data_IF_343899632316
#
_entry.id   IF_343899632316
#
_cell.length_a   1.000
_cell.length_b   1.000
_cell.length_c   1.000
_cell.angle_alpha   90.00
_cell.angle_beta   90.00
_cell.angle_gamma   90.00
#
_symmetry.space_group_name_H-M   'P 1'
#
loop_
_entity.id
_entity.type
_entity.pdbx_description
1 polymer ?
#
# COMPACT_ATOMS: atom_id res chain seq x y z
N UNK A 1 -12.72 0.32 -6.81
CA UNK A 1 -12.80 -0.41 -5.70
C UNK A 1 -11.14 -0.02 -4.86
N UNK A 2 -10.00 0.30 -5.65
CA UNK A 2 -8.99 1.36 -4.71
C UNK A 2 -9.10 2.08 -4.23
N UNK A 3 -9.74 2.95 -4.29
CA UNK A 3 -10.49 3.86 -3.27
C UNK A 3 -11.15 3.80 -2.40
N UNK A 4 -12.21 2.57 -2.43
CA UNK A 4 -12.83 2.18 -1.20
C UNK A 4 -11.44 1.33 -0.07
N UNK A 5 -10.69 1.15 -0.68
CA UNK A 5 -9.69 0.15 0.50
C UNK A 5 -8.75 1.10 0.58
N UNK A 6 -8.44 2.58 -0.03
CA UNK A 6 -7.47 4.00 0.67
C UNK A 6 -8.60 4.47 1.92
N UNK A 7 -9.69 4.46 1.61
CA UNK A 7 -10.21 5.08 2.69
C UNK A 7 -10.52 4.20 3.80
N UNK A 8 -10.70 2.90 3.64
CA UNK A 8 -10.76 2.18 4.62
C UNK A 8 -9.09 2.01 5.82
N UNK A 9 -8.01 2.08 4.50
CA UNK A 9 -6.84 2.59 5.29
C UNK A 9 -6.53 3.42 5.89
N UNK A 10 -7.17 4.57 5.12
CA UNK A 10 -7.05 6.19 5.98
C UNK A 10 -7.62 6.21 7.70
N UNK A 11 -9.02 6.02 7.29
CA UNK A 11 -10.10 5.40 8.78
C UNK A 11 -9.29 4.71 9.72
N UNK A 12 -8.64 3.67 9.36
CA UNK A 12 -7.77 2.90 10.24
C UNK A 12 -6.81 4.00 10.78
N UNK A 13 -5.74 4.47 9.82
CA UNK A 13 -4.49 5.50 10.09
C UNK A 13 -5.17 6.33 11.43
N UNK A 14 -6.23 7.53 10.87
CA UNK A 14 -6.62 8.15 11.64
C UNK A 14 -7.50 7.74 13.03
N UNK A 15 -7.88 6.32 13.41
CA UNK A 15 -8.60 6.10 14.30
C UNK A 15 -7.53 5.69 15.69
N UNK A 16 -6.25 5.31 14.45
CA UNK A 16 -4.74 5.08 15.29
C UNK A 16 -3.97 6.52 15.98
N UNK A 17 -4.25 7.68 15.49
CA UNK A 17 -4.08 8.84 15.92
C UNK A 17 -2.89 9.47 14.86
N UNK A 18 -3.24 9.48 13.48
CA UNK A 18 -1.86 9.86 12.30
C UNK A 18 -3.19 10.62 11.75
N UNK A 19 -2.49 11.69 11.23
CA UNK A 19 -2.80 13.07 10.55
C UNK A 19 -2.44 12.21 9.10
N UNK A 20 -3.31 12.28 8.11
CA UNK A 20 -3.75 11.74 6.50
C UNK A 20 -3.74 12.70 5.39
N UNK A 21 -2.59 12.05 4.21
CA UNK A 21 -3.25 13.01 3.05
C UNK A 21 -3.38 11.90 1.93
N UNK A 22 -4.10 11.39 0.97
CA UNK A 22 -4.81 10.43 0.27
C UNK A 22 -5.00 10.80 -1.10
N UNK A 23 -4.29 10.07 -2.03
CA UNK A 23 -4.21 9.79 -3.35
C UNK A 23 -3.83 11.36 -4.11
N UNK A 24 -2.14 11.67 -3.62
CA UNK A 24 -1.62 12.91 -3.57
C UNK A 24 -0.93 12.18 -5.51
N UNK A 25 -1.48 13.34 -5.88
CA UNK A 25 -0.84 13.64 -7.75
C UNK A 25 0.29 14.31 -7.69
N UNK A 26 1.18 13.43 -8.38
CA UNK A 26 2.53 14.31 -8.80
C UNK A 26 3.11 13.87 -10.34
N UNK A 27 2.31 14.68 -11.01
CA UNK A 27 2.68 14.54 -12.24
C UNK A 27 1.90 13.05 -12.80
N UNK A 28 2.33 12.35 -13.34
CA UNK A 28 2.07 10.66 -13.50
C UNK A 28 2.20 9.99 -12.31
N UNK A 29 2.77 10.18 -11.28
CA UNK A 29 3.05 9.29 -10.08
C UNK A 29 1.95 9.98 -9.21
N UNK A 30 1.67 8.90 -8.50
CA UNK A 30 0.28 9.02 -7.14
C UNK A 30 1.47 8.26 -6.13
N UNK A 31 0.88 8.97 -4.91
CA UNK A 31 1.08 8.50 -3.28
C UNK A 31 -0.19 8.13 -2.89
N UNK A 32 -0.82 6.85 -2.96
CA UNK A 32 -2.21 6.50 -2.28
C UNK A 32 -2.05 7.43 -0.90
N UNK A 33 -1.54 6.75 -0.11
CA UNK A 33 -1.01 7.95 1.85
C UNK A 33 -0.26 8.41 2.11
N UNK A 34 0.05 9.01 2.69
CA UNK A 34 1.13 9.48 3.76
C UNK A 34 0.19 9.70 5.32
N UNK A 35 0.93 9.11 5.74
CA UNK A 35 0.64 9.47 7.64
C UNK A 35 1.56 9.78 8.39
N UNK A 36 1.06 11.32 9.32
CA UNK A 36 2.39 11.21 10.13
C UNK A 36 1.36 10.87 11.61
N UNK A 37 2.01 10.60 12.47
CA UNK A 37 1.83 10.98 14.32
C UNK A 37 2.75 11.39 14.73
N UNK A 38 2.25 11.99 16.16
CA UNK A 38 3.74 12.69 17.12
C UNK A 38 3.55 11.80 18.17
N UNK A 39 4.20 11.38 19.12
CA UNK A 39 4.27 10.12 19.54
C UNK A 39 5.64 10.77 20.83
N UNK A 40 4.96 11.83 22.00
CA UNK A 40 5.96 11.65 22.82
C UNK A 40 7.28 12.42 22.11
N UNK A 41 6.99 13.68 21.32
CA UNK A 41 7.80 14.29 20.90
C UNK A 41 8.49 13.52 19.51
N UNK A 42 8.10 12.55 19.56
CA UNK A 42 8.88 11.99 18.12
C UNK A 42 7.87 11.87 17.11
N UNK A 43 8.18 12.27 16.04
CA UNK A 43 7.11 12.07 14.75
C UNK A 43 7.74 11.07 14.09
N UNK A 44 6.67 9.92 13.71
CA UNK A 44 6.70 8.85 12.98
C UNK A 44 5.80 8.81 11.38
N UNK A 45 6.51 8.88 10.78
CA UNK A 45 6.27 9.12 8.97
C UNK A 45 5.92 7.98 8.47
N UNK A 46 4.94 7.47 7.68
CA UNK A 46 4.61 6.74 7.08
C UNK A 46 4.25 6.95 5.64
N UNK A 47 4.29 6.20 4.49
CA UNK A 47 4.19 6.28 3.47
C UNK A 47 3.76 4.61 2.60
N UNK A 48 2.50 4.61 2.54
CA UNK A 48 1.58 3.43 2.17
C UNK A 48 0.84 3.56 0.93
N UNK A 49 1.24 2.60 -0.01
CA UNK A 49 0.45 2.15 -1.08
C UNK A 49 -0.44 1.48 -0.47
N UNK A 50 -1.69 1.21 -1.47
CA UNK A 50 -2.95 0.36 -1.27
C UNK A 50 -2.75 -0.59 -2.65
N UNK A 51 -2.79 -1.87 -2.65
CA UNK A 51 -3.24 -2.64 -3.72
C UNK A 51 -4.10 -3.90 -3.15
N UNK A 52 -4.94 -3.55 -2.89
CA UNK A 52 -6.43 -4.24 -2.33
C UNK A 52 -7.33 -4.58 -3.81
N UNK A 53 -8.19 -5.88 -4.00
CA UNK A 53 -8.35 -6.15 -5.17
C UNK A 53 -9.23 -7.12 -4.17
N UNK A 54 -10.75 -7.68 -4.29
CA UNK A 54 -11.58 -8.39 -4.12
C UNK A 54 -11.10 -9.64 -4.43
N UNK A 55 -10.82 -9.45 -6.18
CA UNK A 55 -10.29 -11.08 -6.27
C UNK A 55 -8.97 -10.92 -6.43
N UNK A 56 -8.41 -12.46 -6.27
CA UNK A 56 -7.05 -13.04 -6.10
C UNK A 56 -6.81 -12.14 -7.18
N UNK A 57 -5.68 -11.60 -6.85
CA UNK A 57 -4.54 -10.90 -8.60
C UNK A 57 -3.14 -12.04 -8.33
N UNK A 58 -2.65 -12.63 -9.39
CA UNK A 58 -1.55 -13.29 -9.25
C UNK A 58 -0.46 -12.69 -9.08
N UNK A 59 -0.09 -11.36 -9.64
CA UNK A 59 1.36 -10.55 -9.06
C UNK A 59 0.80 -9.21 -8.94
N UNK A 60 1.35 -8.55 -8.15
CA UNK A 60 0.99 -7.07 -7.53
C UNK A 60 2.07 -6.38 -8.09
N UNK A 61 3.10 -6.78 -9.10
CA UNK A 61 4.19 -5.97 -9.35
C UNK A 61 4.22 -6.49 -11.29
N UNK A 62 4.20 -5.61 -11.92
CA UNK A 62 4.49 -5.89 -13.34
C UNK A 62 5.48 -6.47 -13.43
N UNK A 63 5.61 -7.48 -14.82
CA UNK A 63 6.46 -7.98 -15.50
C UNK A 63 7.55 -7.11 -15.67
N UNK A 64 8.58 -7.26 -15.39
CA UNK A 64 10.17 -6.24 -16.00
C UNK A 64 9.78 -5.91 -17.24
N UNK A 65 10.68 -4.93 -17.79
CA UNK A 65 10.59 -3.93 -18.94
C UNK A 65 11.44 -4.62 -19.40
N UNK A 66 12.12 -5.60 -19.24
CA UNK A 66 13.39 -6.18 -20.40
C UNK A 66 12.45 -7.46 -19.93
N UNK A 67 12.18 -8.46 -19.26
CA UNK A 67 11.61 -9.14 -19.72
C UNK A 67 9.83 -9.51 -20.59
N UNK A 68 9.29 -8.30 -20.85
CA UNK A 68 8.17 -7.98 -21.99
C UNK A 68 9.16 -7.59 -22.60
N UNK A 69 9.19 -6.96 -23.36
CA UNK A 69 10.24 -6.71 -24.79
C UNK A 69 11.05 -8.04 -25.47
N UNK A 70 11.15 -8.51 -24.42
CA UNK A 70 12.03 -10.17 -25.04
C UNK A 70 10.83 -11.58 -25.38
N UNK A 71 9.64 -11.78 -24.62
CA UNK A 71 8.99 -12.45 -24.43
C UNK A 71 7.47 -11.94 -24.93
N UNK A 72 7.21 -10.31 -25.50
CA UNK A 72 6.18 -10.23 -26.24
C UNK A 72 5.05 -10.59 -24.79
N UNK A 73 5.37 -10.76 -23.98
CA UNK A 73 4.47 -10.61 -22.68
C UNK A 73 3.67 -9.42 -22.31
N UNK A 74 2.41 -9.11 -21.83
CA UNK A 74 1.92 -8.48 -21.27
C UNK A 74 1.87 -7.97 -20.06
N UNK A 75 2.67 -6.35 -19.39
CA UNK A 75 2.81 -5.90 -17.87
C UNK A 75 2.42 -7.31 -16.67
N UNK A 76 1.06 -7.57 -17.16
CA UNK A 76 -0.13 -8.28 -16.21
C UNK A 76 0.11 -9.40 -16.44
N UNK A 77 0.91 -10.14 -16.90
CA UNK A 77 0.60 -11.76 -17.46
C UNK A 77 0.46 -12.62 -16.04
N UNK A 78 -0.38 -13.72 -16.51
CA UNK A 78 -0.49 -14.50 -15.17
C UNK A 78 0.57 -15.87 -15.71
N UNK A 79 0.97 -15.59 -16.41
CA UNK A 79 2.32 -17.15 -16.73
C UNK A 79 3.16 -16.98 -15.83
N UNK A 80 3.74 -18.05 -15.61
CA UNK A 80 4.30 -17.91 -14.23
C UNK A 80 5.88 -17.36 -14.75
N UNK A 81 5.93 -16.45 -13.29
CA UNK A 81 7.83 -16.16 -13.63
C UNK A 81 8.76 -16.69 -13.24
N UNK A 82 10.12 -16.58 -13.79
CA UNK A 82 10.97 -16.92 -13.21
C UNK A 82 11.49 -16.33 -12.19
N UNK A 83 12.46 -16.85 -11.43
CA UNK A 83 12.99 -16.18 -9.94
C UNK A 83 13.70 -14.48 -10.45
N UNK A 84 14.38 -14.40 -11.64
CA UNK A 84 15.05 -13.24 -11.97
C UNK A 84 14.29 -12.32 -12.53
N UNK A 85 12.64 -12.71 -12.77
CA UNK A 85 12.15 -12.00 -13.19
C UNK A 85 10.63 -11.22 -12.32
N UNK A 86 10.78 -12.26 -11.17
CA UNK A 86 10.45 -11.96 -9.68
C UNK A 86 10.94 -10.57 -9.50
N UNK A 87 12.13 -11.02 -9.12
CA UNK A 87 12.73 -10.16 -8.71
C UNK A 87 13.06 -8.35 -9.13
N UNK A 88 13.64 -8.71 -10.21
CA UNK A 88 13.29 -7.50 -11.34
C UNK A 88 12.47 -6.86 -11.27
N UNK A 89 11.20 -7.40 -11.46
CA UNK A 89 9.84 -6.77 -11.41
C UNK A 89 9.20 -6.03 -10.19
N UNK A 90 9.72 -6.43 -9.04
CA UNK A 90 9.33 -5.83 -7.69
C UNK A 90 10.62 -4.93 -7.58
N UNK A 91 11.84 -4.75 -7.95
CA UNK A 91 12.85 -4.11 -7.47
C UNK A 91 12.29 -2.66 -9.08
N UNK A 92 11.64 -2.77 -10.27
CA UNK A 92 11.51 -1.82 -10.86
C UNK A 92 9.69 -1.34 -10.10
N UNK A 93 9.32 -2.31 -9.27
CA UNK A 93 7.83 -1.73 -9.01
C UNK A 93 8.10 -1.03 -7.66
N UNK A 94 8.94 -1.43 -6.79
CA UNK A 94 9.25 -0.63 -5.67
C UNK A 94 10.37 0.76 -5.87
N UNK A 95 10.85 0.62 -7.01
CA UNK A 95 11.50 2.30 -7.44
C UNK A 95 10.50 2.78 -7.74
N UNK A 96 9.66 2.57 -8.80
CA UNK A 96 8.63 3.49 -8.95
C UNK A 96 7.62 3.62 -7.74
N UNK A 97 7.53 3.14 -7.07
CA UNK A 97 6.16 3.38 -5.77
C UNK A 97 6.51 3.73 -4.55
N UNK A 98 8.01 3.72 -4.32
CA UNK A 98 8.90 4.82 -3.07
C UNK A 98 9.62 5.20 -3.15
N UNK A 99 10.42 5.15 -4.46
CA UNK A 99 12.14 5.65 -4.63
C UNK A 99 11.97 6.56 -6.15
N UNK A 100 10.61 7.03 -6.37
CA UNK A 100 10.84 7.89 -7.72
C UNK A 100 11.25 9.30 -6.68
N UNK A 101 11.81 10.12 -7.54
CA UNK A 101 12.37 11.35 -7.25
C UNK A 101 11.50 12.55 -7.06
N UNK A 102 10.37 12.58 -7.87
CA UNK A 102 9.13 13.52 -7.13
C UNK A 102 8.78 13.00 -6.01
N UNK A 103 8.46 11.79 -5.53
CA UNK A 103 8.18 11.70 -4.10
C UNK A 103 8.66 11.41 -2.88
N UNK A 104 9.99 11.37 -2.99
CA UNK A 104 10.93 11.84 -2.25
C UNK A 104 11.29 13.22 -2.00
N UNK A 105 11.05 14.00 -2.89
CA UNK A 105 10.94 15.15 -2.58
C UNK A 105 9.86 15.99 -1.72
N UNK A 106 9.12 15.44 -2.46
CA UNK A 106 7.63 15.47 -1.55
C UNK A 106 7.52 15.16 0.19
N UNK A 107 8.26 13.97 0.24
CA UNK A 107 8.33 13.43 1.56
C UNK A 107 9.55 14.59 2.62
N UNK A 108 10.46 14.44 1.73
CA UNK A 108 11.33 15.49 2.16
C UNK A 108 10.82 16.72 2.83
N UNK A 109 9.83 17.44 1.86
CA UNK A 109 9.39 18.99 2.26
C UNK A 109 8.25 18.45 3.36
N UNK A 110 7.57 17.59 3.52
CA UNK A 110 6.88 17.47 4.41
C UNK A 110 7.60 17.28 5.80
N UNK A 111 8.49 16.23 5.95
CA UNK A 111 9.30 15.72 7.23
C UNK A 111 10.81 14.66 6.84
N UNK A 112 11.61 15.36 7.05
CA UNK A 112 12.68 15.20 6.64
C UNK A 112 13.74 13.95 7.39
N UNK A 113 12.91 13.84 8.22
CA UNK A 113 13.53 12.56 8.81
C UNK A 113 13.11 10.79 8.38
N UNK A 114 13.09 10.19 9.12
CA UNK A 114 12.63 8.90 8.29
C UNK A 114 11.70 8.25 8.14
N UNK A 115 10.99 7.72 7.19
CA UNK A 115 9.81 7.09 6.18
C UNK A 115 9.90 5.91 6.28
N UNK A 116 8.84 5.60 7.14
CA UNK A 116 8.54 3.85 7.00
C UNK A 116 7.60 3.28 5.44
N UNK A 117 8.14 2.51 5.05
CA UNK A 117 6.98 2.28 4.11
C UNK A 117 6.59 1.36 4.05
N UNK A 118 5.21 1.10 3.65
CA UNK A 118 3.98 -0.11 3.99
C UNK A 118 3.40 -0.56 2.46
N UNK A 119 3.00 -1.25 2.40
CA UNK A 119 1.89 -1.83 1.37
C UNK A 119 0.62 -2.46 2.06
N UNK A 120 -0.43 -1.91 1.73
CA UNK A 120 -1.68 -2.70 2.12
C UNK A 120 -2.16 -3.79 0.92
N UNK A 121 -2.10 -4.71 1.27
CA UNK A 121 -2.80 -6.21 0.02
C UNK A 121 -3.81 -6.57 0.52
N UNK A 122 -4.66 -7.43 -0.13
CA UNK A 122 -5.58 -8.55 0.05
C UNK A 122 -5.36 -9.74 -0.04
N UNK A 123 -6.17 -10.62 -1.32
CA UNK A 123 -5.50 -11.58 -2.19
C UNK A 123 -4.62 -11.55 -3.50
N UNK A 124 -3.68 -12.52 -2.70
CA UNK A 124 -2.54 -12.73 -3.56
C UNK A 124 -2.46 -13.93 -3.87
N UNK A 125 -1.86 -14.45 -4.70
CA UNK A 125 -1.71 -15.89 -4.80
C UNK A 125 -0.59 -16.49 -4.79
N UNK A 126 0.90 -15.62 -5.27
CA UNK A 126 1.95 -16.18 -5.24
C UNK A 126 2.79 -15.52 -4.29
N UNK A 127 3.00 -16.23 -3.34
CA UNK A 127 3.42 -15.64 -1.78
C UNK A 127 4.97 -15.04 -2.02
N UNK A 128 5.66 -15.83 -2.83
CA UNK A 128 7.20 -15.52 -3.22
C UNK A 128 7.60 -13.83 -3.66
N UNK A 129 6.45 -13.07 -4.02
CA UNK A 129 6.52 -12.09 -4.93
C UNK A 129 6.62 -10.92 -3.24
N UNK A 130 5.49 -11.17 -2.24
CA UNK A 130 5.46 -10.61 -0.75
C UNK A 130 6.88 -10.74 -0.02
N UNK A 131 7.43 -11.70 -0.08
CA UNK A 131 8.79 -11.85 0.72
C UNK A 131 9.76 -11.15 -0.11
N UNK A 132 9.76 -10.81 -1.43
CA UNK A 132 10.97 -10.04 -2.14
C UNK A 132 10.33 -8.19 -2.05
N UNK A 133 9.31 -8.11 -1.66
CA UNK A 133 8.84 -6.78 -1.62
C UNK A 133 9.44 -6.50 -0.27
N UNK A 134 9.11 -7.60 0.52
CA UNK A 134 9.50 -7.42 2.54
C UNK A 134 11.07 -7.37 2.41
N UNK A 135 11.67 -7.96 1.60
CA UNK A 135 13.37 -7.92 1.81
C UNK A 135 13.64 -6.52 1.25
N UNK A 136 13.06 -5.61 0.44
CA UNK A 136 13.08 -3.91 -0.02
C UNK A 136 12.88 -3.52 1.19
N UNK A 137 12.80 -3.87 2.48
CA UNK A 137 11.98 -3.27 3.69
C UNK A 137 10.64 -2.44 3.82
N UNK A 138 9.87 -3.03 3.25
CA UNK A 138 8.57 -2.90 2.89
C UNK A 138 7.64 -3.31 3.66
N UNK A 139 7.29 -3.09 4.34
CA UNK A 139 6.37 -3.83 5.84
C UNK A 139 4.65 -3.94 5.01
N UNK A 140 4.26 -5.68 5.21
CA UNK A 140 2.76 -5.62 4.64
C UNK A 140 1.82 -5.86 6.14
N UNK A 141 1.23 -5.21 5.31
CA UNK A 141 -0.33 -5.34 5.83
C UNK A 141 -1.24 -6.16 5.47
N UNK A 142 -2.73 -6.64 5.75
CA UNK A 142 -3.52 -6.86 4.97
C UNK A 142 -4.93 -6.41 5.81
N UNK A 143 -5.61 -6.14 4.30
CA UNK A 143 -6.77 -5.08 4.47
C UNK A 143 -7.75 -6.05 5.13
N UNK A 144 -7.72 -7.31 5.19
CA UNK A 144 -8.93 -8.04 6.17
C UNK A 144 -8.74 -7.54 7.73
N UNK A 145 -7.37 -7.88 7.84
CA UNK A 145 -6.66 -7.66 9.29
C UNK A 145 -6.78 -6.42 9.73
N UNK A 146 -7.32 -5.42 8.64
CA UNK A 146 -7.01 -3.58 9.28
C UNK A 146 -8.79 -3.87 9.56
N UNK A 147 -9.97 -3.97 8.99
CA UNK A 147 -10.81 -4.54 8.53
C UNK A 147 -11.59 -4.89 10.07
N UNK A 148 -10.82 -6.44 10.16
CA UNK A 148 -11.04 -6.39 11.64
C UNK A 148 -10.42 -5.86 12.77
N UNK A 149 -9.48 -4.94 12.96
CA UNK A 149 -9.13 -4.08 14.06
C UNK A 149 -9.97 -3.09 13.75
N UNK A 150 -10.55 -2.63 12.71
CA UNK A 150 -11.88 -1.22 13.19
C UNK A 150 -12.77 -1.82 13.65
N UNK A 151 -13.13 -2.71 13.62
CA UNK A 151 -14.50 -3.66 13.77
C UNK A 151 -14.60 -4.32 15.11
N UNK A 152 -13.56 -4.60 15.85
CA UNK A 152 -13.33 -5.12 17.25
C UNK A 152 -12.91 -3.94 18.20
N UNK A 153 -12.75 -2.61 17.37
CA UNK A 153 -12.66 -1.28 18.17
C UNK A 153 -11.49 -1.15 19.00
N UNK A 154 -10.44 -2.42 18.23
CA UNK A 154 -8.64 -2.18 18.69
C UNK A 154 -8.04 -0.94 18.15
N UNK A 155 -8.76 0.11 18.31
CA UNK A 155 -7.94 1.38 18.08
C UNK A 155 -7.85 2.40 19.11
N UNK A 156 -7.14 3.61 19.00
CA UNK A 156 -7.19 4.60 19.74
C UNK A 156 -8.26 5.53 19.95
N UNK A 157 -8.73 6.09 18.63
CA UNK A 157 -10.06 6.85 18.38
C UNK A 157 -11.46 5.61 17.94
N UNK A 158 -12.18 5.51 18.51
CA UNK A 158 -13.31 4.80 18.44
C UNK A 158 -13.91 5.19 17.02
N UNK A 159 -14.06 6.31 16.19
CA UNK A 159 -14.70 6.91 14.92
C UNK A 159 -13.84 7.84 14.40
N UNK A 160 -14.08 7.87 13.26
CA UNK A 160 -13.29 8.91 12.55
C UNK A 160 -14.38 9.43 11.47
N UNK A 161 -13.81 9.85 10.45
CA UNK A 161 -14.44 10.14 8.96
C UNK A 161 -15.20 9.31 8.34
N UNK A 162 -14.56 8.42 7.91
CA UNK A 162 -14.86 7.20 7.30
C UNK A 162 -15.56 5.90 8.00
N UNK A 163 -16.33 6.33 9.21
CA UNK A 163 -16.92 5.73 9.96
C UNK A 163 -18.38 4.85 8.94
N UNK A 164 -18.69 5.45 8.25
CA UNK A 164 -19.71 5.08 7.52
C UNK A 164 -19.86 4.21 6.67
N UNK A 165 -18.67 4.72 5.94
CA UNK A 165 -18.37 3.59 4.69
C UNK A 165 -17.64 2.33 5.47
N UNK A 166 -16.91 2.03 7.01
CA UNK A 166 -16.74 0.86 7.16
C UNK A 166 -18.21 0.32 7.39
N UNK A 167 -19.21 1.06 8.16
CA UNK A 167 -19.83 0.40 8.70
C UNK A 167 -21.18 0.06 7.16
N UNK A 168 -21.39 0.50 6.31
CA UNK A 168 -22.01 0.03 5.26
C UNK A 168 -21.20 -1.49 4.56
N UNK A 169 -19.74 -1.77 4.87
CA UNK A 169 -18.92 -2.68 4.08
C UNK A 169 -19.27 -4.02 5.41
N UNK A 170 -19.50 -3.29 6.24
CA UNK A 170 -19.82 -4.47 8.05
C UNK A 170 -21.31 -4.86 7.89
N UNK A 171 -22.23 -4.05 7.12
CA UNK A 171 -23.35 -4.32 6.57
C UNK A 171 -23.65 -5.45 5.44
N UNK A 172 -22.40 -5.87 4.29
CA UNK A 172 -23.14 -6.72 3.46
C UNK A 172 -21.92 -7.98 4.13
N UNK A 173 -21.53 -8.24 5.08
CA UNK A 173 -20.80 -9.41 5.60
C UNK A 173 -21.50 -10.08 6.71
N UNK A 174 -22.54 -9.84 6.62
CA UNK A 174 -23.60 -10.65 7.46
C UNK A 174 -24.36 -11.65 6.75
#
# INVERSE_FOLDING_TARGET
MAMLAEEIVEEWLNRNGYFTIRGIKLGVQEIDLLALAVHKSVIEARHIEVQASVRPVSYLCPLPKNAQKETGRKPMSMKQRTPRELADGVKEWVTKKYNHDAKKHLRNALFQGEWKYELVIHNVKFPEEIELIEKHGIKIYRLDEIVKSLSEGQTIIQSAAGSDLLELVMLGSK
#
